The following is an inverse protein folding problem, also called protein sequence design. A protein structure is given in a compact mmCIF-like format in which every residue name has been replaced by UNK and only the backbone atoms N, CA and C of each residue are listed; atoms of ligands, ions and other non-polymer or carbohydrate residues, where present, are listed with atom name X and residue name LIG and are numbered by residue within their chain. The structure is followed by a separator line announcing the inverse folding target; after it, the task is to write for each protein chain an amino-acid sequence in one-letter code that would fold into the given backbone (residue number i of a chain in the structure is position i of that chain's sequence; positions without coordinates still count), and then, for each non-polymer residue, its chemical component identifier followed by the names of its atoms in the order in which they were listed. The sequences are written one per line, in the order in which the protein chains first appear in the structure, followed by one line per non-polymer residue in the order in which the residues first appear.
data_IF_834038150442
#
_entry.id   IF_834038150442
#
_cell.length_a   1.000
_cell.length_b   1.000
_cell.length_c   1.000
_cell.angle_alpha   90.00
_cell.angle_beta   90.00
_cell.angle_gamma   90.00
#
_symmetry.space_group_name_H-M   'P 1'
#
loop_
_entity.id
_entity.type
_entity.pdbx_description
1 polymer ?
#
# COMPACT_ATOMS: atom_id res chain seq x y z
N UNK A 1 -42.39 29.24 -25.51
CA UNK A 1 -44.07 28.59 -25.97
C UNK A 1 -44.14 27.15 -26.02
N UNK A 2 -44.41 26.06 -25.94
CA UNK A 2 -44.68 24.61 -25.64
C UNK A 2 -43.77 23.87 -24.98
N UNK A 3 -43.90 23.55 -23.77
CA UNK A 3 -43.46 22.43 -22.99
C UNK A 3 -44.58 21.42 -23.27
N UNK A 4 -43.87 20.00 -24.29
CA UNK A 4 -44.57 19.05 -24.01
C UNK A 4 -43.92 18.19 -23.12
N UNK A 5 -45.22 18.18 -21.78
CA UNK A 5 -45.16 16.76 -21.06
C UNK A 5 -45.08 15.45 -21.88
N UNK A 6 -44.12 14.76 -22.02
CA UNK A 6 -43.93 13.56 -22.20
C UNK A 6 -44.16 12.58 -20.79
N UNK A 7 -45.07 11.58 -20.60
CA UNK A 7 -44.93 10.90 -19.35
C UNK A 7 -44.40 9.50 -20.09
N UNK A 8 -43.03 9.43 -19.34
CA UNK A 8 -41.98 8.40 -20.15
C UNK A 8 -42.73 7.29 -18.65
N UNK A 9 -43.60 6.29 -19.35
CA UNK A 9 -43.42 5.22 -18.81
C UNK A 9 -42.56 4.16 -18.47
N UNK A 10 -42.37 4.04 -17.36
CA UNK A 10 -41.23 3.32 -17.26
C UNK A 10 -41.49 1.64 -17.36
N UNK A 11 -41.62 1.36 -19.34
CA UNK A 11 -41.76 -0.54 -19.39
C UNK A 11 -40.72 -0.09 -20.25
N UNK A 12 -39.83 -1.24 -20.46
CA UNK A 12 -38.83 -1.68 -21.13
C UNK A 12 -37.66 -1.30 -21.77
N UNK A 13 -36.84 -0.96 -20.37
CA UNK A 13 -34.92 -1.53 -21.09
C UNK A 13 -34.45 -1.05 -19.57
N UNK A 14 -34.36 -1.81 -18.51
CA UNK A 14 -32.84 -1.53 -17.64
C UNK A 14 -31.81 -2.31 -18.12
N UNK A 15 -30.59 -1.14 -18.89
CA UNK A 15 -29.86 -1.26 -19.32
C UNK A 15 -28.70 -0.63 -18.22
N UNK A 16 -27.83 -2.34 -17.65
CA UNK A 16 -26.72 -1.48 -16.72
C UNK A 16 -25.82 -2.15 -17.76
N UNK A 17 -24.58 -1.28 -17.82
CA UNK A 17 -23.13 -1.98 -18.77
C UNK A 17 -22.64 -2.30 -17.77
N UNK A 18 -22.87 -4.09 -18.20
CA UNK A 18 -21.24 -4.39 -17.18
C UNK A 18 -20.38 -4.57 -18.41
N UNK A 19 -19.12 -4.00 -17.91
CA UNK A 19 -17.80 -4.04 -18.41
C UNK A 19 -17.10 -4.94 -17.68
N UNK A 20 -17.32 -6.54 -18.27
CA UNK A 20 -16.58 -7.62 -17.78
C UNK A 20 -14.99 -7.57 -18.52
N UNK A 21 -14.04 -8.26 -18.11
CA UNK A 21 -12.68 -8.33 -18.99
C UNK A 21 -12.87 -9.19 -20.25
N UNK A 22 -13.96 -9.24 -20.74
CA UNK A 22 -13.41 -10.08 -21.99
C UNK A 22 -14.63 -9.76 -22.76
N UNK A 23 -15.98 -9.66 -21.81
CA UNK A 23 -17.16 -9.07 -23.08
C UNK A 23 -18.39 -7.91 -22.12
N UNK A 24 -18.68 -6.90 -22.98
CA UNK A 24 -19.88 -5.95 -22.51
C UNK A 24 -21.18 -7.12 -22.86
N UNK A 25 -21.78 -7.65 -21.87
CA UNK A 25 -23.18 -7.93 -22.28
C UNK A 25 -24.29 -7.23 -20.84
N UNK A 26 -25.07 -6.53 -21.65
CA UNK A 26 -26.13 -5.89 -20.23
C UNK A 26 -26.48 -6.80 -19.77
N UNK A 27 -27.09 -6.55 -18.41
CA UNK A 27 -27.70 -6.96 -17.63
C UNK A 27 -28.99 -7.24 -17.45
N UNK A 28 -29.71 -8.35 -18.30
CA UNK A 28 -31.21 -8.75 -18.58
C UNK A 28 -32.35 -9.14 -17.41
N UNK A 29 -33.45 -8.63 -17.86
CA UNK A 29 -34.54 -9.20 -16.59
C UNK A 29 -34.60 -10.77 -16.37
N UNK A 30 -34.06 -11.62 -17.29
CA UNK A 30 -33.58 -12.60 -17.26
C UNK A 30 -32.61 -13.54 -16.00
N UNK A 31 -31.67 -12.97 -16.01
CA UNK A 31 -30.50 -13.04 -15.75
C UNK A 31 -30.70 -13.46 -14.29
N UNK A 32 -29.72 -14.24 -13.96
CA UNK A 32 -29.70 -14.86 -12.72
C UNK A 32 -27.98 -14.35 -11.86
N UNK A 33 -27.53 -13.70 -11.18
CA UNK A 33 -26.59 -13.19 -10.44
C UNK A 33 -25.91 -14.58 -9.39
N UNK A 34 -24.51 -14.29 -10.28
CA UNK A 34 -23.30 -15.37 -8.60
C UNK A 34 -22.95 -14.83 -8.02
N UNK A 35 -22.88 -15.16 -6.70
CA UNK A 35 -22.15 -14.70 -5.55
C UNK A 35 -21.23 -15.24 -5.18
N UNK A 36 -20.41 -14.43 -4.82
CA UNK A 36 -19.69 -15.21 -3.69
C UNK A 36 -20.03 -16.26 -2.52
N UNK A 37 -19.38 -17.06 -1.97
CA UNK A 37 -20.14 -18.33 -1.16
C UNK A 37 -20.90 -17.64 0.29
N UNK A 38 -18.71 -16.96 0.94
CA UNK A 38 -19.08 -16.18 2.48
C UNK A 38 -19.35 -14.58 1.94
N UNK A 39 -20.73 -14.32 2.26
CA UNK A 39 -20.83 -12.66 2.44
C UNK A 39 -21.74 -12.84 3.81
N UNK A 40 -21.08 -11.47 4.48
CA UNK A 40 -21.06 -11.67 5.87
C UNK A 40 -21.71 -9.43 5.59
N UNK A 41 -22.62 -9.80 6.54
CA UNK A 41 -23.17 -8.55 6.90
C UNK A 41 -22.37 -7.72 7.69
N UNK A 42 -22.48 -6.10 7.90
CA UNK A 42 -21.41 -5.46 8.90
C UNK A 42 -22.34 -4.34 8.83
N UNK A 43 -23.24 -3.12 10.05
CA UNK A 43 -24.05 -2.47 10.59
C UNK A 43 -22.84 -1.23 10.97
N UNK A 44 -22.82 -0.33 10.22
CA UNK A 44 -21.78 0.78 10.45
C UNK A 44 -22.42 2.09 10.39
N UNK A 45 -22.65 2.68 11.39
CA UNK A 45 -23.62 3.96 11.03
C UNK A 45 -24.71 4.27 10.33
N UNK A 46 -25.81 3.37 10.33
CA UNK A 46 -26.88 3.82 10.04
C UNK A 46 -27.15 3.01 8.38
N UNK A 47 -25.51 2.62 7.88
CA UNK A 47 -25.45 1.43 6.67
C UNK A 47 -25.09 0.10 6.82
N UNK A 48 -25.76 -0.34 5.61
CA UNK A 48 -24.65 -2.19 5.77
C UNK A 48 -23.90 -1.96 4.97
N UNK A 49 -23.22 -2.63 5.17
CA UNK A 49 -22.00 -3.25 4.16
C UNK A 49 -22.10 -4.91 4.02
N UNK A 50 -22.40 -4.60 2.71
CA UNK A 50 -21.93 -6.31 2.49
C UNK A 50 -20.49 -7.22 2.35
N UNK A 51 -19.83 -7.94 2.37
CA UNK A 51 -18.73 -8.38 2.56
C UNK A 51 -18.52 -9.30 1.83
N UNK A 52 -18.03 -9.72 0.26
CA UNK A 52 -17.63 -10.95 0.37
C UNK A 52 -16.29 -11.20 0.84
N UNK A 53 -16.10 -11.87 1.80
CA UNK A 53 -15.29 -12.03 2.58
C UNK A 53 -13.46 -12.47 1.85
N UNK A 54 -13.63 -13.91 1.07
CA UNK A 54 -12.79 -14.24 0.71
C UNK A 54 -11.86 -13.50 -1.06
N UNK A 55 -13.35 -12.70 -0.92
CA UNK A 55 -12.27 -11.67 -2.35
C UNK A 55 -12.18 -10.27 -2.66
N UNK A 56 -12.30 -9.83 -0.70
CA UNK A 56 -11.96 -8.58 -0.49
C UNK A 56 -12.77 -7.38 -1.06
N UNK A 57 -13.61 -7.82 -1.37
CA UNK A 57 -14.78 -6.72 -2.30
C UNK A 57 -16.18 -6.79 -1.33
N UNK A 58 -16.61 -5.38 -1.34
CA UNK A 58 -18.00 -4.96 0.02
C UNK A 58 -18.62 -3.72 -1.01
N UNK A 59 -20.05 -4.07 -0.98
CA UNK A 59 -21.09 -3.08 -1.15
C UNK A 59 -20.92 -2.10 0.28
N UNK A 60 -21.30 -1.39 -0.24
CA UNK A 60 -22.75 -0.71 1.00
C UNK A 60 -23.92 -0.35 0.70
N UNK A 61 -24.46 -0.59 1.59
CA UNK A 61 -26.02 -0.71 1.11
C UNK A 61 -26.65 0.54 2.44
N UNK A 62 -27.82 1.56 1.26
CA UNK A 62 -28.13 2.19 2.20
C UNK A 62 -29.24 2.11 3.52
N UNK A 63 -30.36 0.66 2.85
CA UNK A 63 -31.61 0.59 3.91
C UNK A 63 -31.66 -0.86 4.04
N UNK A 64 -32.50 -1.27 4.69
CA UNK A 64 -33.21 -2.74 4.73
C UNK A 64 -33.68 -3.49 3.46
N UNK A 65 -34.38 -2.54 2.68
CA UNK A 65 -34.84 -2.64 1.37
C UNK A 65 -33.60 -3.62 0.23
N UNK A 66 -32.62 -2.63 0.27
CA UNK A 66 -31.22 -3.04 -0.32
C UNK A 66 -30.71 -4.40 0.28
N UNK A 67 -30.76 -4.44 0.99
CA UNK A 67 -30.22 -5.89 2.15
C UNK A 67 -31.11 -7.27 1.02
N UNK A 68 -32.68 -6.98 1.57
CA UNK A 68 -33.45 -8.00 1.20
C UNK A 68 -33.31 -8.19 -0.32
N UNK A 69 -33.25 -7.06 -1.62
CA UNK A 69 -33.12 -6.87 -2.74
C UNK A 69 -31.76 -8.18 -3.26
N UNK A 70 -30.69 -7.93 -2.31
CA UNK A 70 -29.92 -8.45 -2.23
C UNK A 70 -29.68 -9.97 -1.96
N UNK A 71 -30.34 -10.64 -1.45
CA UNK A 71 -30.49 -11.75 -0.23
C UNK A 71 -31.38 -12.16 -1.44
N UNK A 72 -32.45 -12.03 -1.56
CA UNK A 72 -33.09 -12.88 -3.00
C UNK A 72 -32.68 -12.91 -4.01
N UNK A 73 -31.40 -12.43 -4.45
CA UNK A 73 -30.60 -12.13 -5.93
C UNK A 73 -29.79 -13.50 -5.26
N UNK A 74 -29.38 -13.50 -4.01
CA UNK A 74 -28.93 -14.98 -3.63
C UNK A 74 -29.29 -16.06 -3.79
N UNK A 75 -30.60 -15.64 -3.42
CA UNK A 75 -31.53 -17.13 -3.58
C UNK A 75 -31.82 -17.75 -4.99
N UNK A 76 -31.43 -16.96 -6.05
CA UNK A 76 -31.06 -17.28 -7.31
C UNK A 76 -32.55 -16.65 -7.94
N UNK A 77 -33.07 -15.54 -7.50
CA UNK A 77 -34.21 -15.11 -8.68
C UNK A 77 -33.55 -13.96 -9.18
N UNK A 78 -34.24 -14.32 -10.71
CA UNK A 78 -33.64 -13.61 -11.84
C UNK A 78 -33.90 -11.81 -11.21
N UNK A 79 -33.33 -10.79 -11.65
CA UNK A 79 -33.05 -9.57 -11.98
C UNK A 79 -35.20 -9.10 -12.11
N UNK A 80 -35.53 -9.37 -13.19
CA UNK A 80 -36.92 -9.05 -13.35
C UNK A 80 -38.20 -9.71 -12.05
N UNK A 81 -37.89 -10.77 -11.69
CA UNK A 81 -37.95 -11.67 -10.51
C UNK A 81 -37.95 -10.61 -9.00
N UNK A 82 -37.28 -10.15 -8.44
CA UNK A 82 -36.73 -9.05 -7.96
C UNK A 82 -37.21 -7.74 -7.74
N UNK A 83 -37.18 -7.04 -9.19
CA UNK A 83 -38.00 -5.97 -9.11
C UNK A 83 -39.36 -6.12 -9.44
N UNK A 84 -40.26 -6.76 -9.89
CA UNK A 84 -41.50 -6.71 -9.62
C UNK A 84 -41.99 -7.09 -8.61
N UNK A 85 -41.12 -8.19 -7.24
CA UNK A 85 -41.56 -8.10 -6.01
C UNK A 85 -41.38 -6.58 -5.41
N UNK A 86 -40.88 -5.43 -6.03
CA UNK A 86 -40.88 -4.20 -5.14
C UNK A 86 -41.81 -3.41 -5.27
N UNK A 87 -42.91 -2.70 -4.73
CA UNK A 87 -44.07 -2.10 -4.53
C UNK A 87 -43.96 -0.64 -4.71
N UNK A 88 -42.76 -0.19 -4.81
CA UNK A 88 -42.86 1.23 -5.13
C UNK A 88 -41.48 1.81 -5.59
N UNK A 89 -41.96 2.63 -6.52
CA UNK A 89 -40.95 3.39 -7.48
C UNK A 89 -39.66 3.99 -6.34
N UNK A 90 -39.74 4.11 -5.41
CA UNK A 90 -38.33 4.00 -4.53
C UNK A 90 -37.63 2.87 -3.87
N UNK A 91 -38.41 1.72 -3.84
CA UNK A 91 -37.42 0.96 -3.91
C UNK A 91 -37.13 0.20 -5.07
N UNK A 92 -37.67 0.57 -6.28
CA UNK A 92 -37.22 -0.08 -7.63
C UNK A 92 -36.17 1.00 -8.00
N UNK A 93 -36.06 1.95 -7.80
CA UNK A 93 -34.52 3.16 -7.44
C UNK A 93 -33.85 2.32 -6.81
N UNK A 94 -33.95 2.33 -5.48
CA UNK A 94 -32.74 1.83 -4.23
C UNK A 94 -32.21 0.14 -5.48
N UNK A 95 -32.78 -0.39 -5.49
CA UNK A 95 -32.40 -1.46 -6.59
C UNK A 95 -31.94 -1.37 -7.37
N UNK A 96 -32.00 -0.35 -8.48
CA UNK A 96 -31.20 -0.38 -9.42
C UNK A 96 -29.68 0.39 -9.28
N UNK A 97 -30.00 1.18 -8.41
CA UNK A 97 -29.02 1.22 -7.55
C UNK A 97 -27.80 0.20 -6.93
N UNK A 98 -28.60 -0.22 -6.20
CA UNK A 98 -27.49 -1.70 -5.99
C UNK A 98 -26.98 -2.75 -7.44
N UNK A 99 -27.86 -3.07 -8.53
CA UNK A 99 -27.54 -3.76 -9.45
C UNK A 99 -26.08 -3.00 -9.98
N UNK A 100 -26.40 -1.60 -10.02
CA UNK A 100 -25.03 -0.57 -10.86
C UNK A 100 -23.84 -0.77 -10.08
N UNK A 101 -24.20 -0.82 -8.44
CA UNK A 101 -22.80 -1.09 -7.87
C UNK A 101 -22.10 -2.72 -7.73
N UNK A 102 -23.38 -4.03 -7.85
CA UNK A 102 -22.90 -4.85 -7.83
C UNK A 102 -21.98 -5.18 -9.52
N UNK A 103 -22.56 -4.26 -10.33
CA UNK A 103 -21.58 -4.26 -11.79
C UNK A 103 -20.75 -3.68 -11.60
N UNK A 104 -20.56 -2.51 -10.61
CA UNK A 104 -19.04 -1.43 -10.96
C UNK A 104 -18.26 -2.09 -9.96
N UNK A 105 -18.34 -2.76 -9.17
CA UNK A 105 -17.87 -3.44 -8.10
C UNK A 105 -17.30 -5.07 -8.57
N UNK A 106 -18.03 -5.68 -9.31
CA UNK A 106 -18.22 -7.25 -10.09
C UNK A 106 -18.10 -7.79 -8.79
N UNK A 107 -19.45 -7.40 -8.20
CA UNK A 107 -19.10 -8.02 -6.80
C UNK A 107 -20.17 -9.94 -7.10
N UNK A 108 -21.17 -10.31 -8.12
CA UNK A 108 -21.34 -11.31 -8.76
C UNK A 108 -21.04 -11.38 -10.06
N UNK A 109 -21.09 -12.40 -10.95
CA UNK A 109 -21.41 -12.79 -11.64
C UNK A 109 -22.49 -13.36 -12.57
N UNK A 110 -22.68 -13.41 -13.89
CA UNK A 110 -23.47 -13.56 -14.98
C UNK A 110 -23.56 -15.49 -14.60
N UNK A 111 -22.10 -15.59 -15.52
CA UNK A 111 -21.93 -17.23 -15.41
C UNK A 111 -21.39 -18.03 -14.55
N UNK A 112 -20.64 -17.32 -13.58
CA UNK A 112 -20.23 -17.76 -12.37
C UNK A 112 -20.10 -16.46 -11.12
N UNK A 113 -19.79 -17.32 -9.97
CA UNK A 113 -19.69 -16.23 -8.87
C UNK A 113 -17.68 -15.62 -8.83
N UNK A 114 -17.61 -14.69 -8.91
CA UNK A 114 -16.02 -14.14 -8.96
C UNK A 114 -15.32 -14.68 -8.40
N UNK A 115 -13.90 -15.16 -8.48
CA UNK A 115 -13.09 -16.16 -8.11
C UNK A 115 -12.19 -15.18 -7.51
N UNK A 116 -11.44 -15.06 -6.13
CA UNK A 116 -10.85 -14.23 -5.31
C UNK A 116 -9.42 -14.80 -6.27
N UNK A 117 -8.46 -13.63 -6.94
CA UNK A 117 -7.35 -13.43 -7.09
C UNK A 117 -5.95 -13.10 -6.48
N UNK A 118 -5.21 -13.92 -5.93
CA UNK A 118 -4.29 -13.75 -5.05
C UNK A 118 -2.99 -12.60 -5.26
N UNK A 119 -2.94 -12.04 -4.85
CA UNK A 119 -1.57 -10.46 -5.21
C UNK A 119 -0.35 -12.09 -5.44
N UNK A 120 0.24 -12.43 -6.25
CA UNK A 120 1.68 -12.89 -6.43
C UNK A 120 2.43 -12.62 -6.20
N UNK A 121 3.13 -12.06 -5.03
CA UNK A 121 3.97 -11.33 -4.53
C UNK A 121 5.32 -11.59 -5.49
N UNK A 122 5.87 -10.53 -6.22
CA UNK A 122 7.16 -11.10 -6.68
C UNK A 122 8.34 -10.57 -5.57
N UNK A 123 9.54 -11.62 -5.88
CA UNK A 123 10.14 -11.98 -5.12
C UNK A 123 11.71 -10.23 -4.93
N UNK A 124 10.91 -9.56 -3.74
CA UNK A 124 12.08 -8.32 -4.22
C UNK A 124 13.07 -8.28 -2.60
N UNK A 125 13.98 -7.85 -2.68
CA UNK A 125 14.89 -7.98 -2.23
C UNK A 125 14.98 -6.70 -1.53
N UNK A 126 15.26 -6.25 -0.40
CA UNK A 126 16.14 -4.93 0.19
C UNK A 126 17.23 -4.66 0.87
N UNK A 127 18.03 -3.97 0.64
CA UNK A 127 19.62 -4.01 0.48
C UNK A 127 20.02 -2.63 1.42
N UNK A 128 20.23 -2.88 2.06
CA UNK A 128 20.69 -1.71 3.36
C UNK A 128 22.68 -2.00 3.17
N UNK A 129 22.98 -1.42 1.97
CA UNK A 129 24.08 -1.66 1.51
C UNK A 129 25.09 -0.77 2.18
N UNK A 130 25.18 0.08 2.95
CA UNK A 130 26.74 0.59 3.93
C UNK A 130 25.38 0.91 5.40
N UNK A 131 26.12 1.23 6.45
CA UNK A 131 25.64 2.26 7.54
C UNK A 131 26.57 3.48 7.83
N UNK A 132 26.70 3.51 6.74
CA UNK A 132 27.88 5.43 6.49
C UNK A 132 26.38 5.91 5.94
N UNK A 133 26.22 7.20 6.56
CA UNK A 133 26.06 8.41 6.19
C UNK A 133 26.29 9.52 6.33
N UNK A 134 26.20 10.55 5.53
CA UNK A 134 26.53 12.14 5.28
C UNK A 134 25.47 12.97 6.29
N UNK A 135 24.54 12.26 7.14
CA UNK A 135 23.40 12.91 7.64
C UNK A 135 23.54 12.05 8.85
N UNK A 136 23.02 13.23 10.17
CA UNK A 136 22.85 12.27 11.50
C UNK A 136 21.53 13.13 12.13
N UNK A 137 20.00 12.23 11.32
CA UNK A 137 18.62 13.19 11.39
C UNK A 137 18.98 12.04 12.77
N UNK A 138 18.18 12.94 13.62
CA UNK A 138 17.88 12.63 14.78
C UNK A 138 16.24 11.39 15.00
N UNK A 139 15.18 11.59 14.11
CA UNK A 139 14.22 10.53 14.02
C UNK A 139 14.96 8.91 13.12
N UNK A 140 15.74 9.13 12.76
CA UNK A 140 16.64 7.57 11.72
C UNK A 140 16.45 6.72 12.69
N UNK A 141 15.59 5.71 12.21
CA UNK A 141 15.45 4.27 12.72
C UNK A 141 16.56 3.41 12.50
N UNK A 142 17.33 3.31 11.72
CA UNK A 142 18.90 2.88 11.44
C UNK A 142 19.94 2.92 12.48
N UNK A 143 19.50 4.57 12.90
CA UNK A 143 20.70 4.75 13.72
C UNK A 143 22.39 5.21 12.83
N UNK A 144 22.04 5.07 11.77
CA UNK A 144 22.98 4.92 10.31
C UNK A 144 24.16 6.20 10.95
N UNK A 145 25.60 6.14 10.55
CA UNK A 145 26.36 6.95 10.70
C UNK A 145 27.83 6.92 9.97
N UNK A 146 28.43 5.61 10.79
CA UNK A 146 30.02 5.10 10.47
C UNK A 146 29.61 3.90 9.76
N UNK A 147 30.34 3.93 9.10
CA UNK A 147 30.65 2.27 8.26
C UNK A 147 30.98 1.07 9.16
N UNK A 148 30.40 -0.23 9.18
CA UNK A 148 30.58 -1.20 10.07
C UNK A 148 31.83 -1.68 9.63
N UNK A 149 32.80 -2.10 9.76
CA UNK A 149 33.95 -2.65 9.92
C UNK A 149 33.63 -4.22 8.43
N UNK A 150 32.90 -5.01 8.74
CA UNK A 150 32.53 -6.27 8.51
C UNK A 150 31.36 -5.84 7.19
N UNK A 151 31.46 -4.24 6.41
CA UNK A 151 30.47 -4.42 5.26
C UNK A 151 30.74 -5.27 4.24
N UNK A 152 29.72 -5.75 3.66
CA UNK A 152 29.85 -6.10 2.28
C UNK A 152 30.84 -5.60 1.32
N UNK A 153 31.66 -6.59 0.57
CA UNK A 153 32.20 -5.80 -0.17
C UNK A 153 31.10 -5.60 -1.53
N UNK A 154 32.05 -4.89 -2.88
CA UNK A 154 31.06 -4.85 -4.06
C UNK A 154 31.19 -6.02 -4.94
N UNK A 155 32.01 -6.91 -4.74
CA UNK A 155 31.67 -8.12 -5.35
C UNK A 155 31.09 -9.22 -4.07
N UNK A 156 30.94 -9.39 -2.93
CA UNK A 156 29.71 -9.92 -2.39
C UNK A 156 28.52 -9.08 -2.63
N UNK A 157 28.42 -8.17 -3.00
CA UNK A 157 26.85 -7.45 -2.95
C UNK A 157 26.41 -7.71 -4.68
N UNK A 158 27.60 -8.08 -5.37
CA UNK A 158 27.61 -8.30 -6.90
C UNK A 158 26.95 -10.00 -6.61
N UNK A 159 27.61 -10.56 -5.82
CA UNK A 159 27.19 -12.29 -5.86
C UNK A 159 25.84 -12.62 -4.62
N UNK A 160 25.71 -11.99 -4.27
CA UNK A 160 23.85 -11.82 -3.90
C UNK A 160 23.29 -11.54 -4.86
N UNK A 161 23.03 -10.72 -5.60
CA UNK A 161 21.88 -10.30 -6.71
C UNK A 161 22.16 -10.81 -7.75
N UNK A 162 23.33 -11.77 -8.41
CA UNK A 162 23.41 -12.90 -8.97
C UNK A 162 22.68 -13.99 -8.38
N UNK A 163 22.86 -14.51 -7.60
CA UNK A 163 22.16 -15.64 -6.68
C UNK A 163 20.89 -15.64 -6.43
N UNK A 164 20.12 -13.79 -6.30
CA UNK A 164 18.88 -13.54 -6.23
C UNK A 164 18.13 -13.61 -7.31
N UNK A 165 19.10 -12.92 -8.94
CA UNK A 165 18.48 -13.37 -9.92
C UNK A 165 18.07 -15.06 -10.17
N UNK A 166 19.05 -15.93 -9.65
CA UNK A 166 19.25 -17.35 -10.09
C UNK A 166 17.94 -17.55 -9.47
N UNK A 167 17.37 -17.27 -8.18
CA UNK A 167 16.77 -17.13 -7.30
C UNK A 167 14.80 -17.11 -7.82
N UNK A 168 14.77 -16.49 -9.05
CA UNK A 168 13.80 -15.76 -9.64
C UNK A 168 13.52 -14.55 -9.22
N UNK A 169 14.52 -13.72 -8.74
CA UNK A 169 14.45 -12.37 -8.04
C UNK A 169 14.26 -11.48 -9.32
N UNK A 170 13.61 -10.79 -8.91
CA UNK A 170 12.77 -9.33 -9.95
C UNK A 170 13.35 -7.78 -10.14
N UNK A 171 12.62 -8.11 -8.08
CA UNK A 171 13.36 -6.44 -8.33
C UNK A 171 14.33 -6.14 -6.85
N UNK A 172 15.28 -5.12 -7.04
CA UNK A 172 15.83 -4.71 -5.53
C UNK A 172 15.81 -3.34 -5.83
N UNK A 173 15.95 -2.96 -3.98
CA UNK A 173 15.80 -1.51 -3.06
C UNK A 173 17.10 -1.68 -2.70
N UNK A 174 17.93 -0.61 -2.74
CA UNK A 174 18.65 -0.44 -2.15
C UNK A 174 18.53 1.15 -1.18
N UNK A 175 18.98 0.82 -0.02
CA UNK A 175 18.78 1.99 1.04
C UNK A 175 20.05 1.70 1.88
N UNK A 176 20.22 1.75 3.11
CA UNK A 176 20.95 2.10 4.23
C UNK A 176 21.05 3.14 4.63
N UNK A 177 22.69 3.79 5.22
CA UNK A 177 22.61 4.57 5.76
C UNK A 177 22.62 5.87 4.41
N UNK A 178 23.14 5.81 3.64
CA UNK A 178 23.28 6.47 2.97
C UNK A 178 23.65 5.97 1.36
N UNK A 179 23.43 5.27 0.43
CA UNK A 179 23.82 3.90 -0.34
C UNK A 179 24.95 4.70 -1.08
N UNK A 180 24.93 5.75 -1.79
CA UNK A 180 26.14 6.55 -2.29
C UNK A 180 27.22 6.58 -1.74
N UNK A 181 27.65 6.17 -0.33
CA UNK A 181 28.49 6.30 0.42
C UNK A 181 29.46 4.39 0.28
N UNK A 182 28.34 3.55 -0.13
CA UNK A 182 29.33 2.70 -0.27
C UNK A 182 30.36 2.78 -1.72
N UNK A 183 31.38 2.23 -1.23
CA UNK A 183 32.24 2.67 -2.88
C UNK A 183 32.30 1.76 -3.94
N UNK A 184 31.19 0.67 -4.03
CA UNK A 184 30.52 0.05 -5.11
C UNK A 184 29.41 0.21 -5.46
N UNK A 185 29.12 1.52 -4.86
CA UNK A 185 27.26 1.67 -5.23
C UNK A 185 27.20 1.87 -6.94
N UNK A 186 28.09 2.20 -7.60
CA UNK A 186 27.59 2.65 -9.46
C UNK A 186 27.91 1.48 -10.05
N UNK A 187 28.94 0.39 -9.80
CA UNK A 187 29.68 -1.16 -10.13
C UNK A 187 27.64 -1.78 -9.36
N UNK A 188 27.55 -2.13 -8.48
CA UNK A 188 26.29 -2.55 -7.77
C UNK A 188 25.11 -2.43 -8.76
N UNK A 189 24.45 -0.95 -9.01
CA UNK A 189 23.58 -0.85 -9.51
C UNK A 189 23.78 -1.04 -11.13
N UNK A 190 24.78 -0.96 -11.78
CA UNK A 190 24.80 -1.41 -13.09
C UNK A 190 24.53 -3.09 -13.22
N UNK A 191 25.21 -3.68 -12.01
CA UNK A 191 25.41 -5.45 -12.20
C UNK A 191 23.85 -5.54 -11.93
N UNK A 192 23.22 -5.14 -10.89
CA UNK A 192 22.02 -4.94 -10.87
C UNK A 192 20.93 -5.25 -11.99
N UNK A 193 21.16 -3.84 -12.95
CA UNK A 193 20.51 -3.33 -13.99
C UNK A 193 20.79 -4.61 -14.87
N UNK A 194 22.02 -5.23 -15.41
CA UNK A 194 22.36 -5.93 -16.03
C UNK A 194 22.11 -7.81 -15.92
N UNK A 195 21.66 -7.60 -14.85
CA UNK A 195 21.07 -8.95 -14.65
C UNK A 195 19.43 -8.72 -14.36
N UNK A 196 18.94 -7.70 -15.21
CA UNK A 196 17.66 -7.29 -15.32
C UNK A 196 16.66 -7.42 -14.47
N UNK A 197 17.16 -6.97 -13.09
CA UNK A 197 16.02 -6.65 -11.90
C UNK A 197 15.82 -5.03 -12.01
N UNK A 198 14.46 -4.79 -11.37
CA UNK A 198 13.83 -3.60 -11.51
C UNK A 198 14.54 -3.20 -10.21
N UNK A 199 15.67 -2.02 -10.50
CA UNK A 199 16.18 -1.26 -9.30
C UNK A 199 15.34 0.23 -9.18
N UNK A 200 14.93 0.13 -7.45
CA UNK A 200 14.61 1.43 -6.78
C UNK A 200 16.22 1.38 -5.83
N UNK A 201 16.09 3.09 -5.49
CA UNK A 201 16.85 3.81 -4.35
C UNK A 201 16.47 4.90 -3.65
N UNK A 202 16.12 4.25 -2.56
CA UNK A 202 15.98 5.37 -1.44
C UNK A 202 17.57 5.96 -0.73
N UNK A 203 17.40 7.38 -0.71
CA UNK A 203 18.54 7.97 -0.50
C UNK A 203 18.04 9.87 -0.13
N UNK A 204 19.01 9.89 1.15
CA UNK A 204 18.90 11.34 1.77
C UNK A 204 19.20 12.69 0.26
N UNK A 205 19.56 12.11 -0.64
CA UNK A 205 19.57 12.89 -1.82
C UNK A 205 20.68 13.95 -2.46
N UNK A 206 21.68 13.94 -1.59
CA UNK A 206 22.58 15.27 -1.53
C UNK A 206 23.63 14.92 -2.10
N UNK A 207 24.35 13.46 -2.46
CA UNK A 207 25.28 12.97 -3.42
C UNK A 207 25.30 13.12 -4.85
N UNK A 208 23.97 13.17 -4.89
CA UNK A 208 23.32 13.26 -6.45
C UNK A 208 24.13 14.34 -7.35
N UNK A 209 25.30 14.03 -8.33
CA UNK A 209 25.45 15.32 -9.23
C UNK A 209 24.40 14.95 -10.70
N UNK A 210 24.22 15.83 -11.34
CA UNK A 210 23.83 16.06 -12.47
C UNK A 210 24.07 15.15 -14.13
N UNK A 211 25.35 14.84 -13.57
CA UNK A 211 26.22 13.82 -14.33
C UNK A 211 26.08 12.33 -13.54
N UNK A 212 25.87 12.02 -12.27
CA UNK A 212 25.11 10.62 -11.85
C UNK A 212 23.99 10.20 -12.01
N UNK A 213 23.01 11.80 -12.14
CA UNK A 213 21.66 11.15 -12.51
C UNK A 213 21.54 10.97 -14.16
N UNK A 214 22.16 11.57 -15.12
CA UNK A 214 21.99 11.33 -16.03
C UNK A 214 22.36 9.79 -16.45
N UNK A 215 23.35 9.63 -16.08
CA UNK A 215 24.13 8.31 -15.77
C UNK A 215 23.64 6.94 -16.04
N UNK A 216 22.83 7.40 -14.40
CA UNK A 216 22.25 5.97 -13.46
C UNK A 216 20.71 6.03 -13.72
N UNK A 217 20.21 7.18 -14.35
CA UNK A 217 17.85 7.18 -14.40
C UNK A 217 18.37 6.16 -15.20
N UNK A 218 19.14 5.66 -16.53
CA UNK A 218 18.10 4.45 -17.59
C UNK A 218 18.21 3.32 -16.60
N UNK A 219 18.95 2.84 -15.67
CA UNK A 219 18.91 1.99 -14.96
C UNK A 219 17.83 1.70 -13.58
N UNK A 220 17.59 2.94 -13.55
CA UNK A 220 16.53 2.96 -12.56
C UNK A 220 15.06 2.96 -12.53
N UNK A 221 14.12 2.13 -11.57
CA UNK A 221 12.58 2.32 -12.19
C UNK A 221 12.43 3.36 -11.35
N UNK A 222 12.79 3.03 -9.83
CA UNK A 222 12.27 4.29 -9.03
C UNK A 222 13.51 5.45 -7.99
N UNK A 223 13.45 6.09 -7.81
CA UNK A 223 14.24 6.93 -6.75
C UNK A 223 13.56 7.71 -5.96
N UNK A 224 13.43 7.03 -4.62
CA UNK A 224 13.02 7.96 -3.31
C UNK A 224 13.93 8.99 -2.74
N UNK A 225 13.62 10.01 -2.75
CA UNK A 225 14.08 11.15 -2.21
C UNK A 225 13.90 11.63 -0.75
N UNK A 226 14.58 11.79 0.34
CA UNK A 226 13.89 12.26 1.84
C UNK A 226 13.98 13.37 1.63
N UNK A 227 12.67 14.53 1.83
CA UNK A 227 12.90 15.84 2.04
C UNK A 227 11.82 16.34 3.30
N UNK A 228 12.62 16.37 4.23
CA UNK A 228 11.81 16.54 5.91
C UNK A 228 11.59 17.89 5.92
N UNK A 229 10.83 18.56 5.30
CA UNK A 229 10.67 20.11 5.60
C UNK A 229 9.63 20.66 3.95
N UNK A 230 9.68 21.92 4.18
CA UNK A 230 8.64 22.80 2.68
C UNK A 230 10.21 23.84 2.71
N UNK A 231 10.67 24.18 3.35
CA UNK A 231 12.32 25.46 2.59
C UNK A 231 13.24 24.74 3.97
N UNK A 232 14.49 25.12 3.78
CA UNK A 232 15.51 24.76 4.32
C UNK A 232 15.37 25.18 5.66
N UNK A 233 15.02 25.95 6.44
CA UNK A 233 14.51 26.28 7.72
C UNK A 233 14.23 25.52 8.09
N UNK A 234 13.25 24.59 7.92
CA UNK A 234 12.71 23.75 8.45
C UNK A 234 12.88 22.24 8.12
N UNK A 235 13.51 21.97 6.93
CA UNK A 235 14.19 20.85 6.92
C UNK A 235 15.21 20.75 7.29
N UNK A 236 16.22 21.83 7.97
CA UNK A 236 17.24 21.92 8.77
C UNK A 236 17.61 21.71 9.87
N UNK A 237 16.17 21.48 10.47
CA UNK A 237 15.99 21.62 11.83
C UNK A 237 16.02 19.53 12.11
N UNK A 238 15.91 18.53 10.98
CA UNK A 238 15.52 17.54 11.74
C UNK A 238 17.07 16.75 10.45
N UNK A 239 17.20 17.26 9.55
CA UNK A 239 18.60 17.11 8.53
C UNK A 239 20.02 17.75 8.54
N UNK A 240 19.80 18.84 7.35
CA UNK A 240 20.81 19.94 7.48
C UNK A 240 20.56 21.16 6.48
N UNK A 241 21.20 21.76 7.28
CA UNK A 241 21.02 23.01 6.32
C UNK A 241 21.61 23.11 5.09
N UNK A 242 21.20 24.22 4.41
CA UNK A 242 21.78 24.67 2.65
C UNK A 242 21.62 23.17 1.70
N UNK A 243 20.90 22.48 2.05
CA UNK A 243 20.66 21.08 1.05
C UNK A 243 19.30 21.38 0.20
N UNK A 244 18.54 21.64 1.02
CA UNK A 244 17.11 21.37 0.35
C UNK A 244 16.55 21.53 -1.02
N UNK A 245 17.21 23.11 -2.11
CA UNK A 245 17.17 23.21 -2.89
C UNK A 245 17.41 22.25 -3.87
N UNK A 246 19.21 21.70 -3.69
CA UNK A 246 19.64 20.70 -4.28
C UNK A 246 18.77 19.51 -4.28
N UNK A 247 18.17 19.30 -3.08
CA UNK A 247 16.94 18.12 -3.15
C UNK A 247 15.93 18.28 -4.18
N UNK A 248 15.25 19.08 -4.25
CA UNK A 248 14.08 19.63 -5.04
C UNK A 248 14.54 19.68 -6.64
N UNK A 249 15.76 20.25 -6.58
CA UNK A 249 16.36 20.03 -8.24
C UNK A 249 16.78 18.46 -8.38
N UNK A 250 16.98 17.84 -7.86
CA UNK A 250 17.11 16.18 -7.78
C UNK A 250 16.25 15.41 -8.33
N UNK A 251 14.97 15.99 -7.38
CA UNK A 251 13.77 15.81 -7.63
C UNK A 251 13.49 16.02 -8.78
N UNK A 252 13.05 17.07 -9.40
CA UNK A 252 13.11 17.44 -10.55
C UNK A 252 13.78 16.68 -11.71
N UNK A 253 14.83 16.63 -12.12
CA UNK A 253 15.45 16.41 -12.64
C UNK A 253 15.49 14.75 -12.84
N UNK A 254 15.52 13.90 -11.67
CA UNK A 254 15.13 12.27 -11.97
C UNK A 254 13.96 12.06 -12.49
N UNK A 255 12.83 13.01 -12.06
CA UNK A 255 11.40 13.16 -13.15
C UNK A 255 10.91 13.35 -14.44
N UNK A 256 12.29 14.72 -14.97
CA UNK A 256 12.38 15.05 -16.52
C UNK A 256 13.22 13.79 -17.11
N UNK A 257 14.28 12.72 -16.22
CA UNK A 257 14.88 11.84 -17.00
C UNK A 257 14.25 10.77 -17.25
N UNK A 258 12.87 10.89 -16.52
CA UNK A 258 11.61 9.12 -17.04
C UNK A 258 11.69 8.40 -15.76
N UNK A 259 12.64 9.11 -14.94
CA UNK A 259 12.83 7.85 -13.21
C UNK A 259 11.21 8.26 -12.51
N UNK A 260 11.17 7.10 -12.14
CA UNK A 260 9.35 7.58 -11.20
C UNK A 260 9.82 8.11 -9.87
N UNK A 261 9.59 9.16 -9.63
CA UNK A 261 10.16 9.68 -8.55
C UNK A 261 9.41 9.71 -7.32
N UNK A 262 9.64 9.26 -5.66
CA UNK A 262 8.65 9.95 -5.04
C UNK A 262 9.64 10.30 -3.73
N UNK A 263 9.16 11.62 -3.25
CA UNK A 263 9.25 12.09 -1.71
C UNK A 263 8.87 12.05 -1.01
N UNK A 264 10.05 11.11 0.12
CA UNK A 264 9.47 10.69 1.39
C UNK A 264 9.29 11.73 2.51
N UNK A 265 8.19 11.91 3.18
CA UNK A 265 8.83 13.09 4.21
C UNK A 265 8.20 12.83 5.35
N UNK A 266 9.25 13.09 6.98
CA UNK A 266 8.81 12.76 7.97
C UNK A 266 9.08 14.12 8.69
N UNK A 267 7.92 14.72 9.42
CA UNK A 267 7.86 15.72 10.04
C UNK A 267 7.93 15.19 11.65
N UNK A 268 8.74 15.95 12.41
CA UNK A 268 8.94 15.17 13.83
C UNK A 268 8.43 16.50 14.27
N UNK A 269 8.27 16.79 16.10
CA UNK A 269 8.12 17.51 16.75
C UNK A 269 8.88 19.10 16.54
N UNK A 270 10.41 18.70 16.37
CA UNK A 270 11.00 20.18 15.91
C UNK A 270 10.43 21.16 14.37
N UNK A 271 9.64 20.27 13.40
CA UNK A 271 9.46 21.10 12.58
C UNK A 271 8.01 20.99 11.93
N UNK A 272 7.37 20.07 12.68
CA UNK A 272 5.94 20.07 12.47
C UNK A 272 5.11 20.92 12.04
N UNK A 273 5.04 22.35 12.78
CA UNK A 273 4.57 23.46 12.37
C UNK A 273 4.88 23.98 11.25
N UNK A 274 5.67 23.50 10.54
CA UNK A 274 5.63 23.83 8.45
C UNK A 274 4.90 23.07 7.79
N UNK A 275 4.39 21.57 8.30
CA UNK A 275 3.39 21.20 7.73
C UNK A 275 2.00 21.70 6.97
N UNK A 276 1.56 22.15 7.43
CA UNK A 276 0.76 22.98 6.68
C UNK A 276 0.96 23.83 5.53
N UNK A 277 2.22 24.18 5.31
CA UNK A 277 2.54 24.67 4.20
C UNK A 277 3.26 23.32 3.16
N UNK A 278 3.13 21.88 3.58
CA UNK A 278 3.52 21.66 2.34
C UNK A 278 2.68 21.09 1.18
N UNK A 279 1.55 21.57 1.01
CA UNK A 279 1.08 21.87 -0.35
C UNK A 279 1.71 22.69 -0.94
N UNK A 280 2.67 24.09 -0.74
CA UNK A 280 3.29 25.05 -1.30
C UNK A 280 4.54 24.18 -2.14
N UNK A 281 5.64 23.18 -1.31
CA UNK A 281 6.48 22.18 -1.78
C UNK A 281 6.07 21.34 -2.95
N UNK A 282 4.77 20.79 -2.82
CA UNK A 282 3.59 19.98 -3.67
C UNK A 282 4.12 20.54 -4.93
N UNK A 283 2.90 21.41 -4.96
CA UNK A 283 2.67 22.46 -5.97
C UNK A 283 3.96 22.97 -6.83
N UNK A 284 5.27 23.10 -6.25
CA UNK A 284 6.41 24.10 -6.69
C UNK A 284 6.51 22.89 -7.36
N UNK A 285 6.66 21.09 -6.75
CA UNK A 285 7.59 19.68 -7.91
C UNK A 285 6.44 19.66 -8.80
N UNK A 286 5.38 19.87 -8.78
CA UNK A 286 4.53 19.72 -9.83
C UNK A 286 4.41 20.38 -10.74
N UNK A 287 4.79 21.50 -10.49
CA UNK A 287 4.71 22.61 -11.91
C UNK A 287 5.95 22.22 -12.81
N UNK A 288 7.02 21.66 -11.80
CA UNK A 288 7.81 21.38 -12.85
C UNK A 288 8.26 19.94 -13.65
N UNK A 289 7.03 19.11 -13.31
CA UNK A 289 7.42 17.52 -13.12
C UNK A 289 6.11 17.12 -13.95
N UNK A 290 5.14 17.75 -14.69
CA UNK A 290 4.01 17.52 -15.14
C UNK A 290 2.71 16.33 -13.89
N UNK A 291 3.05 16.75 -12.86
CA UNK A 291 2.19 16.10 -11.67
C UNK A 291 2.63 14.49 -11.32
N UNK A 292 3.87 14.04 -11.67
CA UNK A 292 4.24 12.60 -11.80
C UNK A 292 5.36 12.52 -10.43
N UNK A 293 5.18 13.19 -9.78
CA UNK A 293 6.22 12.99 -8.10
C UNK A 293 5.03 12.43 -7.70
N UNK A 294 5.19 11.37 -6.50
CA UNK A 294 4.62 10.68 -5.63
C UNK A 294 4.88 11.54 -4.48
N UNK A 295 3.89 12.07 -3.50
CA UNK A 295 4.59 12.24 -2.04
C UNK A 295 4.15 11.60 -1.01
N UNK A 296 4.85 11.05 -0.40
CA UNK A 296 4.69 10.22 0.84
C UNK A 296 5.21 10.60 1.91
N UNK A 297 3.95 10.88 3.28
CA UNK A 297 4.18 11.36 4.46
C UNK A 297 4.02 10.36 5.47
N UNK A 298 5.31 10.52 6.02
CA UNK A 298 5.14 9.43 7.34
C UNK A 298 3.97 9.44 8.22
N UNK A 299 3.39 8.37 8.40
CA UNK A 299 2.04 8.77 9.67
C UNK A 299 2.44 8.07 10.52
N UNK A 300 3.89 7.16 10.98
CA UNK A 300 4.21 6.89 12.29
C UNK A 300 5.72 7.11 12.65
N UNK A 301 5.87 7.78 13.44
CA UNK A 301 7.48 7.32 14.18
C UNK A 301 8.11 6.81 14.85
N UNK A 302 8.89 6.03 13.96
CA UNK A 302 9.22 4.57 14.72
C UNK A 302 10.94 5.20 15.39
N UNK A 303 11.11 4.17 16.67
CA UNK A 303 11.94 4.83 17.38
C UNK A 303 13.68 5.16 16.80
N UNK A 304 13.88 6.37 16.58
CA UNK A 304 14.72 6.68 16.04
C UNK A 304 16.52 6.86 16.76
N UNK A 305 16.99 7.97 16.49
CA UNK A 305 18.47 7.74 17.26
C UNK A 305 18.03 8.82 17.95
N UNK A 306 17.22 9.51 18.75
CA UNK A 306 16.88 11.05 19.48
C UNK A 306 15.37 11.11 19.15
N UNK A 307 14.77 10.13 18.27
CA UNK A 307 13.34 10.84 18.57
C UNK A 307 12.85 9.34 18.75
N UNK A 308 11.50 9.61 19.67
CA UNK A 308 11.09 8.36 20.16
C UNK A 308 9.80 8.43 21.04
N UNK A 309 8.23 8.24 19.82
CA UNK A 309 7.03 8.49 20.37
C UNK A 309 6.23 7.49 21.02
N UNK A 310 5.66 7.34 22.09
CA UNK A 310 4.97 6.91 22.45
C UNK A 310 3.79 6.44 21.64
N UNK A 311 2.60 5.66 21.96
CA UNK A 311 1.33 5.32 21.47
C UNK A 311 0.68 6.17 21.42
N UNK A 312 0.42 6.99 22.02
CA UNK A 312 -0.39 8.60 22.47
C UNK A 312 0.28 9.49 21.42
N UNK A 313 1.29 9.48 21.11
CA UNK A 313 1.92 10.50 20.62
C UNK A 313 2.05 10.37 19.41
N UNK A 314 2.49 8.81 18.55
CA UNK A 314 2.05 8.34 17.39
C UNK A 314 0.50 8.83 17.11
N UNK A 315 -0.40 8.85 17.62
CA UNK A 315 -1.55 8.56 17.50
C UNK A 315 -2.22 9.87 17.13
N UNK A 316 -1.46 10.76 18.05
CA UNK A 316 -2.02 12.35 17.83
C UNK A 316 -0.89 12.62 16.57
N UNK A 317 0.06 12.77 16.02
CA UNK A 317 0.99 13.30 15.05
C UNK A 317 0.41 11.98 13.69
N UNK A 318 -0.11 11.15 14.18
CA UNK A 318 -0.92 10.61 12.74
C UNK A 318 -2.28 11.10 11.96
N UNK A 319 -2.83 12.15 13.34
CA UNK A 319 -3.77 12.89 12.89
C UNK A 319 -3.97 14.32 11.99
N UNK A 320 -2.14 14.72 13.00
CA UNK A 320 -2.18 16.19 12.39
C UNK A 320 -1.59 15.43 11.27
N UNK A 321 -0.97 14.47 10.72
CA UNK A 321 -0.31 14.11 9.16
C UNK A 321 -1.67 13.78 7.97
N UNK A 322 -2.59 13.32 8.40
CA UNK A 322 -3.66 13.24 8.00
C UNK A 322 -4.39 14.88 7.91
N UNK A 323 -4.47 15.59 8.28
CA UNK A 323 -5.26 16.86 8.39
C UNK A 323 -4.02 17.87 7.12
N UNK A 324 -2.60 17.66 7.03
CA UNK A 324 -1.40 18.11 6.22
C UNK A 324 -2.22 17.48 4.75
N UNK A 325 -2.53 16.03 4.41
CA UNK A 325 -2.74 15.31 3.40
C UNK A 325 -4.36 16.17 2.95
N UNK A 326 -5.33 16.51 3.72
CA UNK A 326 -6.21 17.04 3.63
C UNK A 326 -5.99 18.21 2.95
N UNK A 327 -5.17 19.01 3.14
CA UNK A 327 -4.87 19.89 2.64
C UNK A 327 -4.45 20.26 1.29
N UNK A 328 -3.24 19.08 0.81
CA UNK A 328 -2.98 18.94 -0.31
C UNK A 328 -4.22 18.31 -1.39
N UNK A 329 -5.15 17.29 -1.07
CA UNK A 329 -6.29 16.94 -1.79
C UNK A 329 -7.11 16.04 -1.10
N UNK A 330 -8.57 16.78 -0.08
CA UNK A 330 -9.74 16.30 0.57
C UNK A 330 -9.64 15.05 0.47
N UNK A 331 -10.23 14.57 -1.46
CA UNK A 331 -10.21 13.24 -1.80
C UNK A 331 -9.19 11.82 -2.29
N UNK A 332 -8.16 12.77 -1.70
CA UNK A 332 -6.62 11.83 -2.28
C UNK A 332 -6.67 10.69 -1.19
N UNK A 333 -6.95 10.55 -0.20
CA UNK A 333 -8.01 9.25 0.75
C UNK A 333 -8.36 8.08 0.37
N UNK A 334 -9.42 8.72 -0.57
CA UNK A 334 -10.60 7.88 -0.52
C UNK A 334 -10.13 7.15 -1.98
N UNK A 335 -9.28 8.18 -2.81
CA UNK A 335 -8.60 7.39 -3.98
C UNK A 335 -7.80 6.64 -4.00
N UNK A 336 -6.98 6.52 -3.11
CA UNK A 336 -5.56 5.77 -2.94
C UNK A 336 -6.68 4.47 -2.00
N UNK A 337 -7.68 4.86 -1.14
CA UNK A 337 -7.99 3.69 -0.53
C UNK A 337 -8.76 2.85 -1.41
N UNK A 338 -9.20 3.15 -2.33
CA UNK A 338 -10.22 2.22 -3.31
C UNK A 338 -9.06 1.85 -4.72
N UNK A 339 -8.07 2.56 -4.95
CA UNK A 339 -6.93 2.05 -6.18
C UNK A 339 -6.34 1.11 -4.98
N UNK A 340 -6.11 1.05 -3.61
CA UNK A 340 -5.19 -0.12 -2.96
C UNK A 340 -6.03 -1.37 -2.82
N UNK A 341 -7.77 -0.93 -3.28
CA UNK A 341 -8.39 -2.12 -2.82
C UNK A 341 -9.11 -2.74 -4.17
N UNK A 342 -8.55 -3.45 -4.86
CA UNK A 342 -9.19 -3.80 -6.39
C UNK A 342 -10.01 -4.95 -5.97
N UNK A 343 -11.22 -5.21 -6.42
CA UNK A 343 -12.12 -6.33 -6.42
C UNK A 343 -11.96 -7.17 -6.53
N UNK A 344 -11.57 -8.34 -5.75
CA UNK A 344 -11.47 -9.84 -5.47
C UNK A 344 -9.76 -9.39 -5.99
N UNK A 345 -9.16 -8.97 -6.15
CA UNK A 345 -7.58 -8.96 -5.62
C UNK A 345 -7.22 -8.89 -4.26
N UNK A 346 -6.42 -10.18 -3.83
CA UNK A 346 -6.20 -10.20 -2.11
C UNK A 346 -5.14 -10.60 -1.71
N UNK A 347 -4.70 -9.56 -1.11
CA UNK A 347 -3.42 -9.70 -0.57
C UNK A 347 -3.62 -10.21 0.93
N UNK A 348 -2.93 -11.23 1.61
CA UNK A 348 -3.41 -11.98 2.61
C UNK A 348 -2.26 -11.66 4.24
N UNK A 349 -1.17 -10.87 3.64
CA UNK A 349 -0.45 -10.18 4.79
C UNK A 349 0.01 -8.95 4.59
N UNK A 350 0.84 -8.18 5.02
CA UNK A 350 1.85 -7.27 5.38
C UNK A 350 2.93 -7.85 4.78
N UNK A 351 4.17 -6.55 4.26
CA UNK A 351 5.07 -6.97 3.68
C UNK A 351 5.86 -8.52 4.53
N UNK A 352 5.47 -8.64 5.71
CA UNK A 352 6.79 -9.86 6.63
C UNK A 352 6.85 -10.90 6.19
N UNK A 353 8.05 -11.58 5.94
CA UNK A 353 8.67 -12.74 4.92
C UNK A 353 9.59 -12.40 3.93
N UNK A 354 9.19 -10.91 3.05
CA UNK A 354 9.84 -10.29 2.21
C UNK A 354 11.12 -10.10 2.85
N UNK A 355 12.76 -10.79 1.99
CA UNK A 355 13.75 -10.85 2.84
C UNK A 355 14.41 -9.30 2.91
N UNK A 356 15.17 -8.78 3.70
CA UNK A 356 16.14 -7.86 3.50
C UNK A 356 17.24 -7.74 4.59
N UNK A 357 18.34 -7.30 3.36
CA UNK A 357 20.00 -7.70 4.12
C UNK A 357 20.66 -6.34 4.26
N UNK A 358 20.92 -6.59 5.96
CA UNK A 358 21.50 -5.38 6.38
C UNK A 358 23.51 -5.40 5.96
N UNK A 359 23.98 -3.99 5.81
CA UNK A 359 25.04 -3.95 5.43
C UNK A 359 26.20 -5.30 5.79
N UNK A 360 26.33 -5.68 7.01
CA UNK A 360 27.06 -6.81 7.12
C UNK A 360 26.77 -8.09 6.75
N UNK A 361 25.84 -8.05 5.99
CA UNK A 361 25.17 -9.39 5.33
C UNK A 361 24.46 -10.10 6.00
N UNK A 362 23.79 -9.49 7.14
CA UNK A 362 23.15 -10.31 8.08
C UNK A 362 21.37 -10.28 7.62
N UNK A 363 20.65 -11.28 7.61
CA UNK A 363 18.93 -11.84 6.78
C UNK A 363 17.99 -11.61 7.69
N UNK A 364 17.02 -10.46 7.30
CA UNK A 364 15.79 -10.41 8.03
C UNK A 364 14.40 -10.42 6.99
N UNK A 365 13.72 -10.53 7.98
CA UNK A 365 12.33 -10.71 7.14
C UNK A 365 11.83 -9.80 7.06
N UNK A 366 11.84 -8.96 7.25
CA UNK A 366 10.93 -7.46 7.05
C UNK A 366 12.23 -6.48 7.27
N UNK A 367 11.82 -5.08 6.53
CA UNK A 367 12.75 -4.04 6.36
C UNK A 367 12.99 -3.23 7.69
N UNK A 368 12.23 -3.56 8.90
CA UNK A 368 12.35 -2.93 10.14
C UNK A 368 13.48 -4.00 11.21
N UNK A 369 14.77 -4.03 10.15
CA UNK A 369 15.79 -4.28 10.71
C UNK A 369 16.41 -5.05 12.17
N UNK A 370 15.48 -3.32 12.65
CA UNK A 370 16.49 -3.32 14.14
C UNK A 370 15.25 -3.84 15.41
N UNK A 371 14.47 -4.62 14.88
CA UNK A 371 13.38 -4.59 15.57
C UNK A 371 12.87 -6.04 15.40
N UNK A 372 13.56 -7.01 14.45
CA UNK A 372 13.25 -8.53 14.56
C UNK A 372 14.80 -9.00 14.80
N UNK A 373 14.87 -10.24 15.29
CA UNK A 373 15.89 -10.86 14.89
C UNK A 373 16.66 -11.46 13.39
N UNK A 374 17.82 -11.30 13.67
CA UNK A 374 18.32 -12.04 11.98
C UNK A 374 18.39 -13.45 11.88
N UNK A 375 17.60 -13.90 10.73
CA UNK A 375 17.95 -14.95 10.20
C UNK A 375 18.68 -15.87 9.64
N UNK A 376 20.07 -15.07 9.74
CA UNK A 376 21.17 -15.79 9.42
C UNK A 376 22.23 -14.63 8.42
N UNK A 377 22.86 -15.12 7.50
CA UNK A 377 23.97 -14.56 6.78
C UNK A 377 24.16 -14.62 5.50
N UNK A 378 24.31 -14.03 4.49
CA UNK A 378 24.62 -13.94 3.26
C UNK A 378 25.91 -15.15 3.14
N UNK A 379 26.89 -14.98 4.05
CA UNK A 379 28.76 -15.56 3.78
C UNK A 379 28.08 -16.73 4.45
N UNK A 380 27.65 -17.29 5.00
CA UNK A 380 27.41 -18.83 5.87
C UNK A 380 25.94 -19.45 5.06
N UNK A 381 25.23 -19.30 4.45
CA UNK A 381 24.01 -19.75 4.03
C UNK A 381 23.94 -19.51 2.85
N UNK A 382 22.78 -19.55 2.19
CA UNK A 382 22.69 -19.26 0.82
C UNK A 382 21.71 -18.49 0.69
N UNK A 383 21.46 -17.63 -0.11
CA UNK A 383 20.09 -16.77 -0.32
C UNK A 383 18.66 -17.79 -0.33
N UNK A 384 18.76 -18.64 -1.36
CA UNK A 384 17.88 -19.75 -1.74
C UNK A 384 17.25 -20.25 -0.20
N UNK A 385 17.85 -20.71 0.67
CA UNK A 385 17.54 -20.84 2.03
C UNK A 385 16.39 -19.90 2.65
N UNK A 386 17.29 -18.49 2.55
CA UNK A 386 16.72 -17.66 2.93
C UNK A 386 15.39 -17.13 2.64
N UNK A 387 15.04 -17.13 1.44
CA UNK A 387 13.96 -16.74 0.50
C UNK A 387 13.06 -18.05 0.64
N UNK A 388 13.19 -19.31 1.11
CA UNK A 388 12.54 -20.05 1.52
C UNK A 388 12.12 -20.19 2.68
N UNK A 389 12.35 -19.83 3.91
CA UNK A 389 12.35 -19.21 5.23
C UNK A 389 11.35 -18.26 5.06
N UNK A 390 11.50 -17.14 3.93
CA UNK A 390 10.96 -16.12 4.15
C UNK A 390 9.34 -15.91 3.44
N UNK A 391 9.58 -16.81 2.38
CA UNK A 391 7.92 -17.77 2.23
C UNK A 391 7.46 -18.22 3.32
N UNK A 392 7.78 -19.18 3.84
CA UNK A 392 7.31 -20.32 4.97
C UNK A 392 6.62 -19.22 5.69
N UNK A 393 7.33 -18.05 6.43
CA UNK A 393 7.06 -17.13 7.54
C UNK A 393 5.90 -15.87 7.08
N UNK A 394 5.90 -15.59 5.54
CA UNK A 394 4.89 -14.91 4.59
C UNK A 394 3.66 -15.90 4.59
N UNK A 395 3.27 -17.09 4.63
CA UNK A 395 2.79 -17.84 4.60
C UNK A 395 1.69 -18.38 6.19
N UNK A 396 3.06 -18.84 7.10
CA UNK A 396 3.00 -18.89 8.11
C UNK A 396 1.93 -17.72 9.46
N UNK A 397 2.71 -16.46 8.55
CA UNK A 397 1.94 -15.27 9.71
C UNK A 397 0.57 -14.80 9.11
N UNK A 398 0.37 -14.99 7.73
CA UNK A 398 -0.64 -14.75 6.81
C UNK A 398 -1.89 -14.32 7.59
N UNK A 399 -3.33 -13.55 7.45
CA UNK A 399 -4.14 -13.51 8.18
C UNK A 399 -5.06 -15.23 8.59
N UNK A 400 -5.15 -15.98 7.62
CA UNK A 400 -5.88 -17.56 7.95
C UNK A 400 -4.86 -18.14 9.36
N UNK A 401 -3.82 -17.49 9.53
CA UNK A 401 -2.98 -18.27 10.44
C UNK A 401 -2.95 -17.53 12.30
N UNK A 402 -3.76 -15.95 11.95
CA UNK A 402 -3.89 -15.58 12.93
C UNK A 402 -5.02 -14.84 13.40
N UNK A 403 -4.90 -14.57 14.75
CA UNK A 403 -6.15 -14.95 15.55
C UNK A 403 -6.30 -13.18 15.99
N UNK A 404 -7.51 -12.51 16.31
CA UNK A 404 -8.82 -13.33 15.38
C UNK A 404 -9.17 -13.01 14.12
N UNK A 405 -8.03 -12.64 13.19
CA UNK A 405 -8.51 -12.48 11.69
C UNK A 405 -8.71 -13.12 11.08
N UNK A 406 -8.67 -14.38 11.18
CA UNK A 406 -9.12 -15.70 10.04
C UNK A 406 -10.38 -15.86 10.62
N UNK A 407 -11.14 -15.21 11.52
CA UNK A 407 -12.62 -15.18 12.03
C UNK A 407 -13.21 -13.75 11.46
N UNK A 408 -12.85 -12.77 11.32
CA UNK A 408 -12.91 -11.29 10.77
C UNK A 408 -13.84 -11.08 9.22
N UNK A 409 -14.55 -10.79 9.14
CA UNK A 409 -15.49 -10.18 7.94
C UNK A 409 -14.65 -9.60 7.00
N UNK A 410 -13.62 -8.45 7.21
CA UNK A 410 -13.16 -8.03 6.86
C UNK A 410 -11.82 -8.48 6.95
N UNK A 411 -10.93 -9.34 7.06
CA UNK A 411 -9.81 -10.20 6.80
C UNK A 411 -8.89 -9.92 6.05
N UNK A 412 -9.42 -10.34 4.31
CA UNK A 412 -8.88 -9.80 3.49
C UNK A 412 -8.69 -8.38 3.08
N UNK A 413 -9.57 -7.41 3.28
CA UNK A 413 -9.57 -6.24 3.03
C UNK A 413 -8.45 -5.47 4.24
N UNK A 414 -8.36 -5.52 5.21
CA UNK A 414 -7.75 -5.38 6.77
C UNK A 414 -6.05 -5.65 6.61
N UNK A 415 -5.85 -7.06 5.69
CA UNK A 415 -4.76 -7.89 5.81
C UNK A 415 -3.98 -8.00 7.22
N UNK A 416 -4.55 -8.00 8.42
CA UNK A 416 -4.52 -8.10 10.23
C UNK A 416 -3.32 -7.27 10.54
N UNK A 417 -3.11 -6.15 9.76
CA UNK A 417 -1.94 -5.03 10.17
C UNK A 417 -0.63 -5.46 10.47
N UNK A 418 0.21 -4.61 10.83
CA UNK A 418 1.50 -4.38 11.38
C UNK A 418 2.41 -5.49 12.23
N UNK A 419 3.04 -7.30 11.62
CA UNK A 419 3.21 -8.72 12.33
C UNK A 419 4.02 -8.02 13.56
N UNK A 420 4.48 -6.96 13.56
CA UNK A 420 5.80 -6.60 14.73
C UNK A 420 5.31 -5.79 15.68
N UNK A 421 4.28 -4.58 15.42
CA UNK A 421 3.63 -3.62 16.03
C UNK A 421 2.31 -4.22 16.71
N UNK A 422 1.27 -5.01 16.17
CA UNK A 422 -0.16 -5.85 16.42
C UNK A 422 -0.01 -7.25 17.49
N UNK A 423 1.03 -8.05 16.85
CA UNK A 423 0.55 -9.52 17.22
C UNK A 423 1.40 -9.53 18.25
N UNK A 424 1.50 -10.43 19.37
CA UNK A 424 2.26 -11.67 20.00
C UNK A 424 3.60 -11.75 19.73
N UNK A 425 4.90 -11.00 18.79
CA UNK A 425 5.93 -11.44 17.95
C UNK A 425 7.54 -11.32 19.26
N UNK A 426 7.33 -12.69 19.87
CA UNK A 426 8.57 -13.15 20.65
C UNK A 426 9.41 -13.66 19.78
N UNK A 427 10.46 -12.35 19.09
CA UNK A 427 12.05 -13.01 18.85
C UNK A 427 12.07 -14.45 18.05
N UNK A 428 10.90 -14.40 16.92
CA UNK A 428 11.14 -15.68 16.07
C UNK A 428 10.36 -17.21 16.13
N UNK A 429 10.00 -16.73 17.54
CA UNK A 429 8.88 -18.40 17.77
C UNK A 429 7.76 -18.34 16.82
N UNK A 430 7.02 -17.45 15.58
CA UNK A 430 6.39 -17.85 14.35
C UNK A 430 7.12 -19.11 13.76
N UNK A 431 8.25 -19.51 14.16
CA UNK A 431 8.86 -20.70 13.24
C UNK A 431 7.92 -22.21 14.24
N UNK A 432 7.19 -21.67 15.56
CA UNK A 432 7.10 -23.04 16.01
C UNK A 432 5.39 -23.38 15.73
N UNK A 433 4.84 -22.89 14.85
CA UNK A 433 3.43 -23.28 14.58
C UNK A 433 2.50 -22.63 15.36
N UNK A 434 2.95 -21.76 16.60
CA UNK A 434 1.53 -21.01 17.41
C UNK A 434 0.97 -20.22 16.98
N UNK A 435 -0.21 -20.33 16.93
CA UNK A 435 -1.38 -18.86 16.34
C UNK A 435 -0.68 -17.76 16.98
N UNK A 436 -0.26 -16.97 16.13
CA UNK A 436 -0.04 -15.63 16.35
C UNK A 436 -1.48 -14.93 17.01
N UNK A 437 -1.05 -14.08 17.88
CA UNK A 437 -2.40 -13.21 18.47
C UNK A 437 -2.61 -11.87 18.30
N UNK A 438 -3.20 -11.07 17.83
CA UNK A 438 -2.93 -9.63 17.66
C UNK A 438 -3.84 -9.40 18.94
N UNK A 439 -2.62 -8.16 19.47
CA UNK A 439 -2.61 -7.67 20.91
C UNK A 439 -3.82 -5.66 21.31
N UNK A 440 -3.95 -5.75 19.67
CA UNK A 440 -3.75 -4.39 19.82
C UNK A 440 -4.97 -3.50 18.56
N UNK A 441 -5.61 -4.42 18.75
CA UNK A 441 -6.40 -4.18 17.17
C UNK A 441 -7.89 -4.00 17.33
N UNK A 442 -9.27 -3.54 17.64
CA UNK A 442 -10.47 -3.64 17.82
C UNK A 442 -10.63 -3.91 16.78
N UNK A 443 -11.14 -5.39 16.56
CA UNK A 443 -11.93 -6.05 15.23
C UNK A 443 -13.49 -6.20 16.02
N UNK A 444 -14.02 -5.59 14.60
CA UNK A 444 -13.80 -4.68 13.11
C UNK A 444 -13.14 -3.18 13.29
N UNK A 445 -11.81 -2.83 12.76
CA UNK A 445 -10.95 -1.57 13.44
C UNK A 445 -12.58 -0.53 12.57
N UNK A 446 -12.68 0.15 13.82
CA UNK A 446 -13.55 1.24 13.24
C UNK A 446 -13.22 2.28 12.25
N UNK A 447 -12.00 3.20 12.03
CA UNK A 447 -11.67 3.59 10.57
C UNK A 447 -11.57 2.60 9.05
N UNK A 448 -11.16 1.49 9.61
CA UNK A 448 -11.40 0.77 8.10
C UNK A 448 -12.82 0.97 7.62
N UNK A 449 -13.55 0.26 8.40
CA UNK A 449 -15.15 1.03 8.03
C UNK A 449 -15.49 2.01 7.66
N UNK A 450 -14.90 2.81 8.42
CA UNK A 450 -15.45 4.03 8.09
C UNK A 450 -14.80 4.68 6.74
N UNK A 451 -13.46 4.14 6.51
CA UNK A 451 -12.77 4.47 4.95
C UNK A 451 -13.63 3.65 4.19
N UNK A 452 -14.39 2.57 4.67
CA UNK A 452 -15.26 1.14 3.45
C UNK A 452 -16.21 1.76 2.95
N UNK A 453 -16.90 2.75 3.80
CA UNK A 453 -18.09 3.26 3.74
C UNK A 453 -18.13 4.62 2.99
N UNK A 454 -17.11 5.57 3.90
CA UNK A 454 -16.83 6.85 3.15
C UNK A 454 -15.84 7.16 1.35
N UNK A 455 -15.31 6.16 1.43
CA UNK A 455 -14.36 5.88 0.17
C UNK A 455 -15.48 4.85 -1.19
N UNK A 456 -16.14 4.31 -1.05
CA UNK A 456 -17.38 3.81 -1.50
C UNK A 456 -18.35 4.67 -2.32
N UNK A 457 -18.91 5.95 -1.01
CA UNK A 457 -19.46 6.34 -1.53
C UNK A 457 -19.12 8.11 -2.22
N UNK A 458 -17.48 8.03 -1.89
CA UNK A 458 -17.05 9.21 -3.05
C UNK A 458 -17.34 8.33 -4.61
N UNK A 459 -16.88 7.33 -4.50
CA UNK A 459 -16.41 7.07 -6.01
C UNK A 459 -17.82 6.23 -6.47
N UNK A 460 -19.02 5.85 -5.94
CA UNK A 460 -20.41 5.22 -6.44
C UNK A 460 -21.44 5.78 -6.09
N UNK A 461 -21.19 6.98 -5.86
CA UNK A 461 -22.16 7.92 -5.08
C UNK A 461 -23.06 8.05 -6.81
N UNK A 462 -24.27 7.65 -6.48
CA UNK A 462 -25.11 7.60 -8.41
C UNK A 462 -26.22 8.46 -8.16
#
# INVERSE_FOLDING_TARGET
MNVCAGRCTIRHRLIVFMKMKEQSRELGMGDVLHFPADIRYIKYKGKTLAVAVENANWLVLGDDCAVECLERQREGKTVGEVLKSLSTAEEQKEYVKLLSAIVARQFAGLDAAPQPEFVQGYKMLNIYLTNACNLNCPHCFMKAGRRLANELTREEWIGVLTEFKECGGKAVTFTGGEPLLHPGFNAIVESAHQLGLQVTVLTNGILWTDELIDRLSPMLVEVQISIDGVDDASNAKVRKAGIFETLVQNVIRFSQNGVRVSVATTFTNDNIDSAPRYAELVNRINEETDKKVIFKLTKKILPGRETQYNEAENKAYEEKIRQVEELIDPNAKYEAFMDGHTPNLVAKNCGFGGLSIAADGNVYLCNRVLEIPKQGNVRDQSLQHSLELGEKAHVETGIDHVEPCRRCAIRNICGGGCRIDEYDFKGGDWVSGQTLRQEKCPCPNEYLLKMMVESYEYKYSF
#
